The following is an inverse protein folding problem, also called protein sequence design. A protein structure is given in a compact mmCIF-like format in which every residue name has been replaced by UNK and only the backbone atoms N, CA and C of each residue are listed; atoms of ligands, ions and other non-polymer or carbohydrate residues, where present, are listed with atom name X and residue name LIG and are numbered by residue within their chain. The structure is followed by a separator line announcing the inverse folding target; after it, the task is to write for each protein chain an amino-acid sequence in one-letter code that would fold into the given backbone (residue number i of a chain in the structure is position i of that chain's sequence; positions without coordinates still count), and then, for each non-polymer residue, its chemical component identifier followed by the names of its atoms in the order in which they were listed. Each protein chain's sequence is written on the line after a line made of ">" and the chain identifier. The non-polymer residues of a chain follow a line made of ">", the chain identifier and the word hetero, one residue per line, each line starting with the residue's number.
data_IF_556861801721
#
_entry.id   IF_556861801721
#
_cell.length_a   1.000
_cell.length_b   1.000
_cell.length_c   1.000
_cell.angle_alpha   90.00
_cell.angle_beta   90.00
_cell.angle_gamma   90.00
#
_symmetry.space_group_name_H-M   'P 1'
#
loop_
_entity.id
_entity.type
_entity.pdbx_description
1 polymer ?
#
# COMPACT_ATOMS: atom_id res chain seq x y z
N UNK A 1 -3.97 7.77 1.64
CA UNK A 1 -2.07 8.16 2.16
C UNK A 1 -2.00 7.06 3.41
N UNK A 2 -0.83 6.57 3.52
CA UNK A 2 -0.09 5.47 3.31
C UNK A 2 -0.45 5.89 5.99
N UNK A 3 -0.36 4.92 6.72
CA UNK A 3 -1.12 3.47 6.04
C UNK A 3 -2.66 3.48 5.78
N UNK A 4 -3.28 4.49 5.82
CA UNK A 4 -5.13 4.39 5.56
C UNK A 4 -4.91 4.71 4.16
N UNK A 5 -4.41 3.73 3.76
CA UNK A 5 -4.78 3.54 2.05
C UNK A 5 -5.84 2.73 1.52
N UNK A 6 -6.48 3.38 0.50
CA UNK A 6 -7.14 2.51 -0.27
C UNK A 6 -6.90 2.12 -1.93
N UNK A 7 -6.21 1.09 -2.48
CA UNK A 7 -5.81 1.06 -3.40
C UNK A 7 -7.00 0.48 -4.38
N UNK A 8 -7.46 0.55 -6.19
CA UNK A 8 -7.71 0.49 -6.57
C UNK A 8 -7.39 -0.10 -7.83
N UNK A 9 -7.32 -1.57 -7.81
CA UNK A 9 -6.49 -2.51 -8.66
C UNK A 9 -7.30 -3.34 -9.63
N UNK A 10 -6.84 -3.78 -11.07
CA UNK A 10 -7.99 -4.12 -11.92
C UNK A 10 -7.17 -5.30 -12.45
N UNK A 11 -7.18 -6.30 -12.66
CA UNK A 11 -6.93 -7.85 -13.40
C UNK A 11 -7.19 -7.55 -14.64
N UNK A 12 -6.56 -7.66 -15.85
CA UNK A 12 -7.07 -7.92 -17.19
C UNK A 12 -6.64 -9.35 -18.13
N UNK A 13 -7.93 -10.03 -18.41
CA UNK A 13 -7.35 -10.60 -19.09
C UNK A 13 -7.64 -10.70 -20.75
N UNK A 14 -6.98 -10.66 -21.47
CA UNK A 14 -6.87 -10.67 -22.96
C UNK A 14 -6.66 -11.70 -23.52
N UNK A 15 -7.57 -11.87 -24.80
CA UNK A 15 -7.34 -13.01 -25.54
C UNK A 15 -7.46 -12.58 -27.01
N UNK A 16 -6.11 -12.79 -28.11
CA UNK A 16 -5.58 -12.30 -29.15
C UNK A 16 -5.95 -13.42 -30.51
N UNK A 17 -7.50 -13.49 -31.09
CA UNK A 17 -7.89 -14.04 -32.01
C UNK A 17 -7.94 -13.47 -33.75
N UNK A 18 -7.77 -14.00 -34.12
CA UNK A 18 -7.59 -13.92 -36.08
C UNK A 18 -9.18 -13.74 -36.07
N UNK A 19 -9.32 -12.59 -36.85
CA UNK A 19 -10.95 -12.49 -37.31
C UNK A 19 -11.15 -13.35 -38.13
N UNK A 20 -12.28 -13.84 -37.52
CA UNK A 20 -13.58 -14.84 -38.45
C UNK A 20 -13.92 -16.15 -37.64
N UNK A 21 -13.03 -16.44 -36.37
CA UNK A 21 -13.31 -17.39 -34.89
C UNK A 21 -13.75 -16.52 -33.88
N UNK A 22 -15.38 -16.48 -33.60
CA UNK A 22 -15.71 -15.94 -32.13
C UNK A 22 -15.12 -16.74 -31.10
N UNK A 23 -13.94 -16.12 -30.95
CA UNK A 23 -13.65 -16.22 -29.28
C UNK A 23 -14.38 -15.43 -28.65
N UNK A 24 -15.28 -15.90 -27.20
CA UNK A 24 -15.45 -14.83 -26.24
C UNK A 24 -14.79 -15.87 -25.24
N UNK A 25 -14.38 -14.53 -24.66
CA UNK A 25 -14.29 -15.28 -22.89
C UNK A 25 -15.35 -15.04 -22.49
N UNK A 26 -15.66 -16.39 -21.51
CA UNK A 26 -17.28 -16.16 -21.24
C UNK A 26 -16.74 -16.62 -19.61
N UNK A 27 -17.10 -16.35 -18.79
CA UNK A 27 -17.09 -16.30 -17.70
C UNK A 27 -17.87 -17.57 -16.77
N UNK A 28 -17.27 -18.58 -15.99
CA UNK A 28 -18.05 -19.52 -15.86
C UNK A 28 -18.62 -19.36 -14.32
N UNK A 29 -18.47 -18.69 -13.42
CA UNK A 29 -18.45 -18.88 -12.55
C UNK A 29 -19.88 -17.82 -11.91
N UNK A 30 -20.97 -18.59 -11.65
CA UNK A 30 -22.23 -18.60 -11.13
C UNK A 30 -22.12 -18.93 -9.63
N UNK A 31 -21.45 -18.88 -9.02
CA UNK A 31 -21.18 -18.65 -7.87
C UNK A 31 -20.89 -17.37 -6.97
N UNK A 32 -21.01 -16.71 -5.87
CA UNK A 32 -20.67 -15.58 -4.91
C UNK A 32 -19.57 -15.91 -4.98
N UNK A 33 -18.15 -15.31 -4.96
CA UNK A 33 -16.40 -15.40 -5.33
C UNK A 33 -16.76 -14.83 -3.27
N UNK A 34 -16.62 -15.54 -2.48
CA UNK A 34 -16.17 -15.14 -1.10
C UNK A 34 -15.11 -14.96 -1.15
N UNK A 35 -14.97 -13.99 -1.33
CA UNK A 35 -13.29 -13.25 -1.12
C UNK A 35 -12.60 -12.83 0.31
N UNK A 36 -12.15 -13.82 1.17
CA UNK A 36 -11.89 -14.27 2.46
C UNK A 36 -10.68 -12.24 2.17
N UNK A 37 -10.86 -11.38 3.64
CA UNK A 37 -10.29 -10.68 4.44
C UNK A 37 -8.80 -11.37 4.18
N UNK A 38 -7.68 -10.88 4.36
CA UNK A 38 -6.44 -11.38 4.91
C UNK A 38 -6.07 -10.16 6.25
N UNK A 39 -5.13 -10.17 6.60
CA UNK A 39 -4.32 -10.47 7.82
C UNK A 39 -3.87 -8.50 7.77
N UNK A 40 -3.67 -8.05 6.36
CA UNK A 40 -3.70 -6.76 6.00
C UNK A 40 -4.45 -5.96 5.31
N UNK A 41 -5.12 -6.53 4.28
CA UNK A 41 -5.91 -6.33 3.37
C UNK A 41 -7.06 -6.83 3.05
N UNK A 42 -8.09 -5.86 3.46
CA UNK A 42 -9.68 -5.91 3.51
C UNK A 42 -10.15 -5.78 2.04
N UNK A 43 -10.99 -6.05 1.58
CA UNK A 43 -11.86 -6.37 0.76
C UNK A 43 -13.04 -5.36 0.31
N UNK A 44 -12.62 -3.67 0.41
CA UNK A 44 -13.78 -3.06 0.11
C UNK A 44 -14.30 -2.40 -1.12
N UNK A 45 -15.43 -3.22 -1.22
CA UNK A 45 -16.57 -3.25 -2.39
C UNK A 45 -16.70 -4.42 -3.44
N UNK A 46 -17.67 -3.60 -4.50
CA UNK A 46 -17.76 -5.25 -5.23
C UNK A 46 -16.99 -5.54 -6.35
N UNK A 47 -16.90 -6.39 -6.84
CA UNK A 47 -15.98 -6.70 -7.74
C UNK A 47 -16.95 -6.53 -8.89
N UNK A 48 -16.39 -5.68 -9.53
CA UNK A 48 -17.13 -4.66 -10.82
C UNK A 48 -16.57 -5.53 -12.23
N UNK A 49 -17.25 -6.15 -13.24
CA UNK A 49 -17.03 -6.09 -14.32
C UNK A 49 -16.28 -5.22 -15.77
N UNK A 50 -15.62 -5.22 -16.76
CA UNK A 50 -15.78 -4.47 -17.54
C UNK A 50 -15.71 -5.30 -19.11
N UNK A 51 -16.39 -5.94 -20.09
CA UNK A 51 -15.51 -6.45 -21.52
C UNK A 51 -15.37 -5.52 -22.33
N UNK A 52 -14.37 -5.45 -22.78
CA UNK A 52 -13.66 -4.20 -24.06
C UNK A 52 -13.10 -5.32 -25.38
N UNK A 53 -14.03 -5.32 -26.19
CA UNK A 53 -13.84 -5.80 -26.92
C UNK A 53 -13.40 -4.70 -28.09
N UNK A 54 -11.97 -5.31 -28.93
CA UNK A 54 -11.22 -4.14 -29.70
C UNK A 54 -10.96 -4.71 -30.60
N UNK A 55 -11.52 -3.97 -31.96
CA UNK A 55 -11.03 -4.87 -33.39
C UNK A 55 -9.69 -3.91 -33.71
N UNK A 56 -8.54 -4.53 -33.76
CA UNK A 56 -7.17 -3.81 -34.03
C UNK A 56 -7.34 -3.75 -35.61
N UNK A 57 -6.68 -2.75 -36.34
CA UNK A 57 -6.67 -2.24 -37.88
C UNK A 57 -5.72 -3.14 -37.92
N UNK A 58 -5.86 -4.38 -39.06
CA UNK A 58 -5.64 -5.61 -39.83
C UNK A 58 -5.73 -7.00 -39.09
N UNK A 59 -7.07 -7.09 -38.99
CA UNK A 59 -7.96 -8.06 -39.22
C UNK A 59 -7.67 -8.89 -37.59
N UNK A 60 -6.60 -8.56 -36.49
CA UNK A 60 -6.35 -9.53 -35.68
C UNK A 60 -8.11 -8.72 -34.31
N UNK A 61 -8.69 -9.64 -33.98
CA UNK A 61 -10.03 -9.07 -32.96
C UNK A 61 -9.30 -9.06 -31.34
N UNK A 62 -9.48 -8.66 -30.71
CA UNK A 62 -8.82 -8.43 -29.21
C UNK A 62 -9.99 -8.33 -28.21
N UNK A 63 -10.12 -9.52 -27.61
CA UNK A 63 -11.18 -9.35 -26.31
C UNK A 63 -10.58 -9.65 -24.86
N UNK A 64 -11.19 -8.29 -24.33
CA UNK A 64 -10.22 -7.94 -22.98
C UNK A 64 -11.28 -8.17 -22.04
N UNK A 65 -11.30 -8.21 -20.85
CA UNK A 65 -11.89 -8.77 -19.51
C UNK A 65 -11.31 -7.85 -18.29
N UNK A 66 -11.69 -7.38 -17.70
CA UNK A 66 -11.27 -6.68 -16.80
C UNK A 66 -11.75 -7.16 -15.49
N UNK A 67 -11.66 -6.94 -14.22
CA UNK A 67 -12.25 -7.50 -12.83
C UNK A 67 -11.44 -6.12 -12.35
N UNK A 68 -12.21 -5.25 -11.54
CA UNK A 68 -12.32 -3.89 -10.46
C UNK A 68 -12.59 -4.37 -9.44
N UNK A 69 -11.38 -4.41 -8.81
CA UNK A 69 -11.56 -4.67 -7.13
C UNK A 69 -10.98 -3.83 -6.18
N UNK A 70 -11.47 -3.58 -5.22
CA UNK A 70 -10.93 -2.25 -4.49
C UNK A 70 -10.64 -2.61 -2.75
N UNK A 71 -9.30 -2.65 -2.31
CA UNK A 71 -8.90 -3.21 -1.09
C UNK A 71 -8.28 -1.87 -0.16
N UNK A 72 -8.80 -2.08 1.05
CA UNK A 72 -8.16 -1.17 2.32
C UNK A 72 -7.16 -1.67 3.01
N UNK A 73 -6.46 -1.23 3.74
CA UNK A 73 -5.48 -1.60 4.32
C UNK A 73 -5.48 -1.71 6.43
N UNK A 74 -5.41 -2.65 6.82
CA UNK A 74 -6.17 -2.59 8.06
C UNK A 74 -5.32 -1.96 8.51
N UNK A 75 -5.16 -0.82 9.08
CA UNK A 75 -4.20 -0.28 9.56
C UNK A 75 -3.29 -0.26 11.23
N UNK A 76 -4.34 -0.55 11.77
CA UNK A 76 -4.27 -0.67 13.58
C UNK A 76 -2.76 -1.69 13.26
N UNK A 77 -2.79 -2.55 12.64
CA UNK A 77 -0.73 -2.53 12.86
C UNK A 77 0.54 -1.90 12.80
N UNK A 78 0.21 -1.07 11.98
CA UNK A 78 1.04 0.34 11.49
C UNK A 78 1.01 1.27 12.23
N UNK A 79 0.12 1.73 12.77
CA UNK A 79 -0.46 2.86 13.86
C UNK A 79 0.12 2.02 14.94
N UNK A 80 0.33 1.19 15.84
CA UNK A 80 0.42 0.72 17.35
C UNK A 80 1.70 0.09 16.92
N UNK A 81 2.54 -0.23 15.89
CA UNK A 81 4.31 -0.50 16.02
C UNK A 81 5.03 0.60 15.42
N UNK A 82 4.84 1.75 14.68
CA UNK A 82 5.40 2.63 14.20
C UNK A 82 4.76 3.97 14.60
N UNK A 83 3.81 4.77 14.29
CA UNK A 83 3.57 6.19 14.71
C UNK A 83 3.59 5.64 16.55
N UNK A 84 2.86 4.82 17.48
CA UNK A 84 2.67 5.09 18.75
C UNK A 84 4.36 5.06 18.97
N UNK A 85 5.64 4.57 19.10
CA UNK A 85 6.67 4.45 19.52
C UNK A 85 7.32 6.06 18.76
N UNK A 86 7.17 6.07 17.62
CA UNK A 86 8.07 7.00 17.08
C UNK A 86 7.18 8.81 17.29
N UNK A 87 6.34 8.90 18.10
CA UNK A 87 5.63 9.52 18.90
C UNK A 87 5.63 9.92 20.14
N UNK A 88 6.16 8.61 20.73
CA UNK A 88 7.12 8.56 22.60
C UNK A 88 8.73 8.81 22.21
N UNK A 89 9.10 8.16 20.84
CA UNK A 89 10.41 8.87 21.22
C UNK A 89 10.69 10.53 21.39
N UNK A 90 9.51 11.09 19.91
CA UNK A 90 9.68 12.42 20.06
C UNK A 90 9.43 13.43 21.48
N UNK A 91 8.32 12.76 22.34
CA UNK A 91 8.53 13.45 23.03
C UNK A 91 9.29 12.74 24.29
N UNK A 92 9.80 12.22 24.31
CA UNK A 92 11.21 11.75 25.46
C UNK A 92 12.45 12.91 24.69
N UNK A 93 12.42 12.65 23.66
CA UNK A 93 13.61 13.76 23.27
C UNK A 93 13.29 15.44 23.79
N UNK A 94 11.80 15.46 23.47
CA UNK A 94 11.75 16.87 23.93
C UNK A 94 11.31 17.29 25.54
N UNK A 95 11.06 15.88 26.11
CA UNK A 95 11.56 16.11 27.67
C UNK A 95 13.00 16.49 27.81
N UNK A 96 13.62 15.73 27.39
CA UNK A 96 15.21 14.98 27.59
C UNK A 96 15.67 16.99 27.14
N UNK A 97 15.73 17.46 26.21
CA UNK A 97 15.74 18.65 25.31
C UNK A 97 15.53 19.94 26.50
N UNK A 98 14.17 19.62 26.87
CA UNK A 98 13.49 21.21 27.96
C UNK A 98 14.26 20.94 29.03
N UNK A 99 14.05 19.59 29.98
CA UNK A 99 14.58 19.27 31.38
C UNK A 99 15.63 19.14 31.48
N UNK A 100 16.53 18.15 30.90
CA UNK A 100 17.40 18.37 31.67
C UNK A 100 18.65 19.43 31.69
N UNK A 101 19.30 19.28 33.37
CA UNK A 101 20.28 20.39 33.91
C UNK A 101 20.86 20.00 34.60
N UNK A 102 22.11 19.64 34.22
CA UNK A 102 23.17 19.29 35.06
C UNK A 102 24.59 19.10 34.28
N UNK A 103 26.16 18.71 35.20
CA UNK A 103 27.08 19.34 34.40
C UNK A 103 27.84 18.86 33.58
N UNK A 104 27.00 17.21 32.74
CA UNK A 104 27.35 16.71 31.79
C UNK A 104 26.02 17.35 30.49
N UNK A 105 25.16 18.12 30.78
CA UNK A 105 24.32 18.27 29.78
C UNK A 105 24.63 18.18 28.28
N UNK A 106 25.54 18.93 27.93
CA UNK A 106 25.84 19.06 26.28
C UNK A 106 26.64 17.00 26.11
N UNK A 107 27.25 16.44 26.62
CA UNK A 107 27.35 14.78 26.64
C UNK A 107 26.41 14.18 26.03
N UNK A 108 25.54 14.31 26.96
CA UNK A 108 23.90 13.22 27.42
C UNK A 108 22.79 14.38 26.81
N UNK A 109 22.80 15.54 26.54
CA UNK A 109 22.21 15.88 25.30
C UNK A 109 22.42 15.09 23.42
N UNK A 110 23.86 15.24 23.81
CA UNK A 110 24.45 14.59 22.32
C UNK A 110 24.04 13.32 21.92
N UNK A 111 24.24 12.60 23.18
CA UNK A 111 23.72 11.25 23.27
C UNK A 111 22.21 11.01 22.90
N UNK A 112 21.23 11.74 23.89
CA UNK A 112 20.02 11.27 22.97
C UNK A 112 19.55 12.05 21.94
N UNK A 113 20.18 12.99 21.61
CA UNK A 113 20.53 13.21 20.03
C UNK A 113 20.76 12.36 19.06
N UNK A 114 21.53 11.30 19.00
CA UNK A 114 22.26 10.70 18.35
C UNK A 114 21.59 9.42 17.97
N UNK A 115 21.19 9.04 19.61
CA UNK A 115 20.31 7.42 19.38
C UNK A 115 19.11 7.76 18.78
N UNK A 116 18.58 8.90 19.43
CA UNK A 116 16.56 9.54 18.50
C UNK A 116 17.35 9.47 17.36
N UNK A 117 18.01 10.05 16.13
CA UNK A 117 18.66 9.74 15.28
C UNK A 117 18.74 8.97 14.48
N UNK A 118 19.49 7.87 15.20
CA UNK A 118 19.63 6.50 14.77
C UNK A 118 17.96 5.82 14.83
N UNK A 119 17.47 5.82 15.97
CA UNK A 119 16.22 5.42 15.76
C UNK A 119 15.18 5.65 14.97
N UNK A 120 15.15 7.22 14.32
CA UNK A 120 14.27 7.19 13.69
C UNK A 120 14.69 7.00 12.06
N UNK A 121 15.99 6.77 12.09
CA UNK A 121 16.94 6.22 10.55
C UNK A 121 16.28 4.39 10.44
N UNK A 122 16.25 4.11 10.99
CA UNK A 122 15.99 2.68 11.49
C UNK A 122 14.27 2.37 11.16
N UNK A 123 13.23 3.32 11.79
CA UNK A 123 12.17 3.36 11.17
C UNK A 123 11.97 3.59 9.92
N UNK A 124 12.20 4.98 9.47
CA UNK A 124 12.80 5.43 7.99
C UNK A 124 13.11 4.40 6.98
N UNK A 125 13.87 3.13 7.38
CA UNK A 125 14.66 2.48 6.68
C UNK A 125 13.29 1.20 6.48
N UNK A 126 12.77 1.05 7.79
CA UNK A 126 11.18 -0.65 7.99
C UNK A 126 10.39 0.01 7.01
N UNK A 127 9.72 1.45 7.12
CA UNK A 127 8.75 2.07 5.96
C UNK A 127 9.41 2.55 4.43
N UNK A 128 10.35 2.54 4.39
CA UNK A 128 11.23 2.42 3.18
C UNK A 128 11.20 1.23 2.65
N UNK A 129 11.15 -0.19 2.69
CA UNK A 129 10.82 -1.42 2.77
C UNK A 129 9.68 -1.88 2.60
N UNK A 130 8.47 -1.27 3.61
CA UNK A 130 7.01 -1.51 3.44
C UNK A 130 6.53 -0.93 2.82
N UNK A 131 7.16 0.47 1.97
CA UNK A 131 6.36 1.22 1.08
C UNK A 131 6.76 0.83 -0.23
N UNK A 132 6.26 0.57 -0.89
CA UNK A 132 6.04 0.45 -2.73
C UNK A 132 6.87 1.85 -3.19
N UNK A 133 8.28 1.47 -4.00
CA UNK A 133 9.00 2.28 -4.58
C UNK A 133 8.01 3.17 -5.59
N UNK A 134 6.95 3.84 -5.27
CA UNK A 134 5.98 4.39 -6.49
C UNK A 134 6.53 5.88 -6.66
N UNK A 135 6.87 6.52 -7.53
CA UNK A 135 7.17 7.71 -8.22
C UNK A 135 6.25 8.58 -7.57
N UNK A 136 5.62 8.03 -6.79
CA UNK A 136 4.22 9.29 -6.03
C UNK A 136 4.45 9.27 -4.64
N UNK A 137 5.48 10.41 -4.26
CA UNK A 137 5.82 10.78 -3.51
C UNK A 137 4.36 11.95 -2.75
N UNK A 138 3.73 11.57 -1.46
CA UNK A 138 2.67 12.00 -0.90
C UNK A 138 3.01 13.34 -0.20
N UNK A 139 3.39 14.28 -1.54
CA UNK A 139 3.58 16.11 -0.87
C UNK A 139 2.53 16.48 0.05
#
# INVERSE_FOLDING_TARGET
>A
AFPFDKHYCSLCFALEGITGVPLALVDVSNHPIDLTSISEWDLFGNLTRENIREEVQGGKQTHRVLFHYSIVRCDFFWAFLIIIPTLLFCLITLIGAFFYSGEDNVQNAASIGLTTMTSLMLVVTILSDALDKSDNLPG
#
